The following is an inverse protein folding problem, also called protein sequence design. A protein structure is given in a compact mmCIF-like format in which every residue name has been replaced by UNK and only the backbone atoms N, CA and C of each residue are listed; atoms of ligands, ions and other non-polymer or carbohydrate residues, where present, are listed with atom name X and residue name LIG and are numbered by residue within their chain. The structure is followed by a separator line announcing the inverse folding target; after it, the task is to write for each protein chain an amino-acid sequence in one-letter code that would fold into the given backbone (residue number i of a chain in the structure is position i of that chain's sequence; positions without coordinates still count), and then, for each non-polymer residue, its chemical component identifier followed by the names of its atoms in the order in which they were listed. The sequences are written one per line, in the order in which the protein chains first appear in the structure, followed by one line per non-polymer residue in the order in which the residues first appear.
data_IF_556469116423
#
_entry.id   IF_556469116423
#
_cell.length_a   1.000
_cell.length_b   1.000
_cell.length_c   1.000
_cell.angle_alpha   90.00
_cell.angle_beta   90.00
_cell.angle_gamma   90.00
#
_symmetry.space_group_name_H-M   'P 1'
#
loop_
_entity.id
_entity.type
_entity.pdbx_description
1 polymer ?
#
# COMPACT_ATOMS: atom_id res chain seq x y z
N UNK A 1 -14.47 1.49 -4.76
CA UNK A 1 -13.77 1.49 -6.08
C UNK A 1 -12.54 1.90 -6.63
N UNK A 2 -12.16 2.21 -7.47
CA UNK A 2 -10.69 2.58 -8.50
C UNK A 2 -10.35 4.15 -8.70
N UNK A 3 -8.99 4.51 -8.31
CA UNK A 3 -8.72 5.69 -8.56
C UNK A 3 -8.27 5.53 -9.76
N UNK A 4 -8.38 6.34 -11.22
CA UNK A 4 -7.98 5.99 -12.28
C UNK A 4 -6.46 6.91 -12.47
N UNK A 5 -5.66 6.77 -13.11
CA UNK A 5 -4.65 7.05 -14.00
C UNK A 5 -4.15 8.78 -13.18
N UNK A 6 -5.08 9.44 -13.76
CA UNK A 6 -5.24 10.81 -13.87
C UNK A 6 -5.36 11.30 -12.08
N UNK A 7 -6.42 10.58 -11.62
CA UNK A 7 -6.47 10.29 -10.05
C UNK A 7 -5.56 10.24 -9.33
N UNK A 8 -4.65 9.18 -9.65
CA UNK A 8 -3.49 8.60 -8.92
C UNK A 8 -2.35 9.84 -8.83
N UNK A 9 -2.14 10.45 -10.26
CA UNK A 9 -1.38 11.40 -10.50
C UNK A 9 -1.13 12.53 -9.60
N UNK A 10 -2.72 12.84 -9.49
CA UNK A 10 -3.23 14.17 -8.11
C UNK A 10 -3.09 13.56 -6.99
N UNK A 11 -3.69 12.68 -6.80
CA UNK A 11 -3.56 11.55 -5.62
C UNK A 11 -2.07 12.06 -4.95
N UNK A 12 -1.10 11.76 -5.20
CA UNK A 12 0.32 11.47 -4.95
C UNK A 12 1.11 12.84 -5.32
N UNK A 13 1.06 13.51 -6.05
CA UNK A 13 1.30 15.00 -6.23
C UNK A 13 0.50 15.82 -4.52
N UNK A 14 -0.12 15.34 -4.54
CA UNK A 14 -1.27 15.79 -3.25
C UNK A 14 -0.32 15.13 -2.08
N UNK A 15 -0.25 14.36 -2.01
CA UNK A 15 0.28 13.33 -0.76
C UNK A 15 2.27 13.83 -0.71
N UNK A 16 2.57 14.16 -1.51
CA UNK A 16 3.77 15.02 -1.10
C UNK A 16 3.77 15.63 -0.50
N UNK A 17 2.67 17.23 -0.79
CA UNK A 17 2.39 18.34 -0.39
C UNK A 17 2.18 18.01 0.82
N UNK A 18 1.34 17.05 1.32
CA UNK A 18 0.91 16.37 2.53
C UNK A 18 1.99 15.84 3.33
N UNK A 19 3.19 15.09 2.77
CA UNK A 19 4.26 14.61 3.68
C UNK A 19 4.36 13.05 3.84
N UNK A 20 3.10 12.87 3.31
CA UNK A 20 3.01 11.14 3.59
C UNK A 20 3.04 10.64 1.89
N UNK A 21 3.52 10.80 1.10
CA UNK A 21 3.68 10.52 -0.28
C UNK A 21 4.59 8.97 -0.25
N UNK A 22 5.37 8.50 0.79
CA UNK A 22 5.71 7.48 0.86
C UNK A 22 4.83 6.71 1.17
N UNK A 23 4.48 6.68 1.93
CA UNK A 23 3.60 5.83 2.61
C UNK A 23 2.33 5.34 1.57
N UNK A 24 1.36 6.40 1.18
CA UNK A 24 0.78 5.95 0.33
C UNK A 24 1.61 5.44 -1.66
N UNK A 25 2.60 5.79 -1.22
CA UNK A 25 3.12 5.15 -2.80
C UNK A 25 3.87 3.57 -2.93
N UNK A 26 3.98 3.57 -1.77
CA UNK A 26 4.28 1.81 -1.09
C UNK A 26 3.20 1.28 -1.06
N UNK A 27 1.73 1.46 -0.81
CA UNK A 27 0.72 0.97 -0.92
C UNK A 27 -0.03 0.98 -2.21
N UNK A 28 0.10 2.03 -2.88
CA UNK A 28 -0.22 1.72 -4.34
C UNK A 28 0.54 0.80 -5.46
N UNK A 29 1.60 0.81 -4.66
CA UNK A 29 2.34 0.00 -5.73
C UNK A 29 3.07 -1.77 -5.25
N UNK A 30 2.19 -2.09 -4.27
CA UNK A 30 2.12 -3.91 -2.91
C UNK A 30 0.64 -4.19 -2.53
N UNK A 31 -0.35 -3.24 -2.80
CA UNK A 31 -1.27 -3.40 -2.42
C UNK A 31 -1.47 -4.26 -0.83
N UNK A 32 -0.54 -3.85 -0.25
CA UNK A 32 -0.57 -4.01 1.21
C UNK A 32 -2.04 -3.77 1.60
N UNK A 33 -2.11 -4.53 2.74
CA UNK A 33 -3.37 -4.32 4.05
C UNK A 33 -2.91 -3.00 4.59
N UNK A 34 -4.26 -2.22 5.22
CA UNK A 34 -3.48 -1.02 6.11
C UNK A 34 -3.20 -1.65 7.28
N UNK A 35 -3.38 -2.58 7.78
CA UNK A 35 -2.27 -3.11 9.42
C UNK A 35 -1.10 -3.98 8.78
N UNK A 36 -0.75 -4.19 7.78
CA UNK A 36 0.75 -4.82 7.12
C UNK A 36 1.33 -3.71 7.16
N UNK A 37 0.81 -2.37 6.00
CA UNK A 37 1.62 -1.02 5.67
C UNK A 37 2.31 -0.84 7.36
N UNK A 38 1.54 -0.72 8.11
CA UNK A 38 1.44 0.29 9.06
C UNK A 38 2.36 -0.28 10.04
N UNK A 39 2.65 -2.06 9.86
CA UNK A 39 3.24 -2.83 11.31
C UNK A 39 4.59 -2.71 10.11
N UNK A 40 5.24 -2.26 9.57
CA UNK A 40 5.94 -1.72 9.00
C UNK A 40 7.51 -1.25 9.25
N UNK A 41 8.71 -2.67 9.54
CA UNK A 41 10.24 -1.71 10.21
C UNK A 41 10.71 -2.25 8.56
N UNK A 42 11.73 -1.03 9.09
CA UNK A 42 12.81 -0.72 8.36
C UNK A 42 14.10 -2.16 8.03
N UNK A 43 13.98 -2.99 9.06
CA UNK A 43 14.39 -4.04 9.27
C UNK A 43 13.64 -5.27 8.02
N UNK A 44 12.65 -5.12 7.44
CA UNK A 44 12.37 -5.50 6.92
C UNK A 44 12.23 -5.46 5.62
N UNK A 45 13.13 -4.57 5.14
CA UNK A 45 13.33 -3.83 3.95
C UNK A 45 15.06 -4.02 3.42
N UNK A 46 15.13 -5.17 2.71
CA UNK A 46 16.66 -5.30 2.11
C UNK A 46 16.76 -3.58 0.91
N UNK A 47 17.43 -3.38 1.28
CA UNK A 47 17.89 -2.52 -0.11
C UNK A 47 18.88 -2.95 -0.70
N UNK A 48 19.29 -3.66 -0.85
CA UNK A 48 20.33 -4.40 -2.02
C UNK A 48 19.53 -5.51 -2.73
N UNK A 49 18.56 -6.35 -2.39
CA UNK A 49 17.91 -7.18 -2.96
C UNK A 49 16.57 -6.48 -3.20
N UNK A 50 15.79 -5.37 -2.71
CA UNK A 50 14.27 -4.98 -3.01
C UNK A 50 13.39 -5.81 -2.31
N UNK A 51 14.45 -6.42 -1.14
CA UNK A 51 13.17 -7.55 -0.87
C UNK A 51 11.76 -7.20 0.11
N UNK A 52 10.97 -6.77 0.40
CA UNK A 52 10.58 -6.52 1.21
C UNK A 52 9.30 -7.48 1.82
N UNK A 53 9.75 -7.94 3.15
CA UNK A 53 9.00 -8.94 3.69
C UNK A 53 7.64 -8.47 4.74
N UNK A 54 6.54 -9.20 4.42
CA UNK A 54 5.57 -9.00 4.73
C UNK A 54 4.88 -10.04 5.93
N UNK A 55 5.23 -10.24 7.33
CA UNK A 55 4.77 -10.92 8.02
C UNK A 55 4.70 -10.45 9.22
N UNK A 56 4.01 -9.54 9.79
CA UNK A 56 2.69 -8.94 10.81
C UNK A 56 1.83 -7.95 10.08
N UNK A 57 1.19 -7.28 10.93
CA UNK A 57 -0.18 -6.29 10.95
C UNK A 57 -0.24 -5.56 12.18
N UNK A 58 -1.03 -4.79 12.18
CA UNK A 58 -1.00 -3.91 13.26
C UNK A 58 -2.94 -3.86 13.32
N UNK A 59 -3.00 -4.48 14.52
CA UNK A 59 -4.53 -4.26 14.94
C UNK A 59 -4.55 -2.83 15.92
N UNK A 60 -5.80 -2.64 16.11
CA UNK A 60 -6.13 -1.96 17.28
C UNK A 60 -7.14 -2.82 18.05
N UNK A 61 -6.75 -3.11 19.46
CA UNK A 61 -7.56 -3.79 20.37
C UNK A 61 -8.25 -2.95 21.40
N UNK A 62 -8.83 -2.29 21.98
CA UNK A 62 -9.72 -1.53 23.53
C UNK A 62 -8.83 -0.48 23.20
N UNK A 63 -8.78 0.22 21.96
CA UNK A 63 -7.99 1.85 21.87
C UNK A 63 -6.73 1.26 21.69
N UNK A 64 -6.13 -0.02 22.02
CA UNK A 64 -4.21 -0.24 21.82
C UNK A 64 -3.76 -0.50 20.38
N UNK A 65 -2.87 0.44 19.83
CA UNK A 65 -2.31 -0.85 18.96
C UNK A 65 -1.45 -2.25 19.42
N UNK A 66 -2.02 -2.94 18.37
CA UNK A 66 -0.65 -4.30 18.92
C UNK A 66 -0.43 -5.01 17.40
N UNK A 67 1.00 -5.15 17.34
CA UNK A 67 1.48 -5.16 16.22
C UNK A 67 1.44 -7.62 16.30
N UNK A 68 0.90 -8.05 15.29
CA UNK A 68 0.44 -9.62 15.92
C UNK A 68 1.21 -10.08 14.48
N UNK A 69 1.81 -11.47 14.20
CA UNK A 69 1.76 -12.59 13.08
C UNK A 69 0.02 -12.42 12.38
N UNK A 70 0.43 -12.16 10.66
CA UNK A 70 -1.13 -12.36 10.03
C UNK A 70 -2.03 -14.14 10.35
N UNK A 71 -3.21 -14.23 10.02
CA UNK A 71 -3.68 -15.45 10.88
C UNK A 71 -3.57 -16.41 9.27
N UNK A 72 -3.24 -16.42 8.82
CA UNK A 72 -2.60 -17.38 7.67
C UNK A 72 -1.19 -17.17 7.63
N UNK A 73 -0.64 -18.00 7.18
CA UNK A 73 0.59 -18.51 6.34
C UNK A 73 0.72 -17.94 4.93
N UNK A 74 -0.98 -17.92 4.13
CA UNK A 74 -0.46 -17.41 2.75
C UNK A 74 -0.67 -15.74 3.06
N UNK A 75 -0.78 -15.06 4.48
CA UNK A 75 -0.56 -13.79 4.26
C UNK A 75 0.62 -13.51 4.31
N UNK A 76 1.60 -14.27 5.22
CA UNK A 76 2.96 -14.20 4.78
C UNK A 76 3.82 -14.36 3.78
N UNK A 77 4.47 -13.08 2.77
CA UNK A 77 5.01 -13.03 1.43
C UNK A 77 6.49 -11.88 1.59
N UNK A 78 6.75 -12.58 0.70
CA UNK A 78 8.21 -11.39 0.14
C UNK A 78 7.77 -10.94 -1.25
N UNK A 79 7.82 -9.60 -1.07
CA UNK A 79 8.00 -8.61 -2.64
C UNK A 79 9.02 -7.94 -2.68
N UNK A 80 9.48 -7.69 -4.04
CA UNK A 80 10.46 -7.31 -4.72
C UNK A 80 10.18 -5.95 -5.00
N UNK A 81 10.30 -4.67 -4.21
CA UNK A 81 10.06 -3.57 -4.86
C UNK A 81 10.76 -2.97 -6.21
N UNK A 82 10.37 -1.96 -6.86
CA UNK A 82 10.85 -1.42 -8.01
C UNK A 82 11.90 -0.67 -7.50
N UNK A 83 13.04 -0.70 -8.37
CA UNK A 83 14.14 0.46 -8.16
C UNK A 83 13.66 1.99 -8.03
N UNK A 84 12.52 2.51 -8.61
CA UNK A 84 11.97 3.83 -8.20
C UNK A 84 11.13 3.54 -7.20
N UNK A 85 11.36 2.87 -6.38
CA UNK A 85 10.60 3.03 -4.98
C UNK A 85 11.80 3.06 -4.35
N UNK A 86 12.35 2.21 -4.44
CA UNK A 86 13.18 1.66 -3.50
C UNK A 86 14.45 3.37 -3.50
N UNK A 87 14.76 3.51 -4.19
CA UNK A 87 15.32 5.10 -4.41
C UNK A 87 14.61 5.87 -3.10
N UNK A 88 13.10 5.72 -3.37
CA UNK A 88 12.19 7.04 -3.31
C UNK A 88 12.47 6.44 -1.36
N UNK A 89 12.33 5.45 -0.52
CA UNK A 89 12.47 5.01 0.64
C UNK A 89 13.51 5.44 1.12
N UNK A 90 14.78 5.09 0.35
CA UNK A 90 15.87 5.13 0.67
C UNK A 90 16.34 6.62 1.23
N UNK A 91 15.83 7.37 -0.03
CA UNK A 91 15.89 9.27 0.59
C UNK A 91 15.14 9.34 1.84
N UNK A 92 13.68 9.10 2.10
CA UNK A 92 12.82 8.91 2.96
C UNK A 92 13.44 8.63 4.35
N UNK A 93 13.95 7.17 3.97
CA UNK A 93 14.93 6.85 4.95
C UNK A 93 15.38 7.69 6.62
N UNK A 94 16.49 8.52 5.35
CA UNK A 94 17.44 9.85 5.69
C UNK A 94 16.54 10.58 6.30
N UNK A 95 15.44 10.92 7.07
CA UNK A 95 14.41 11.73 7.33
C UNK A 95 13.59 11.06 8.79
N UNK A 96 13.85 9.80 9.24
CA UNK A 96 12.90 9.22 10.22
C UNK A 96 13.76 8.33 10.94
N UNK A 97 13.54 8.99 12.07
CA UNK A 97 14.34 8.34 13.35
C UNK A 97 13.64 7.75 13.99
N UNK A 98 13.20 6.30 13.68
CA UNK A 98 12.48 5.28 14.79
C UNK A 98 12.59 4.02 13.39
N UNK A 99 12.77 3.10 14.47
CA UNK A 99 12.74 1.60 13.59
C UNK A 99 11.46 1.41 12.72
N UNK A 100 10.20 1.95 12.75
CA UNK A 100 8.89 2.19 12.34
C UNK A 100 9.31 2.56 10.74
N UNK A 101 8.83 2.03 9.50
CA UNK A 101 8.68 2.39 8.54
C UNK A 101 7.83 4.01 8.16
N UNK A 102 6.90 3.69 9.06
CA UNK A 102 5.88 5.19 9.07
C UNK A 102 5.23 5.32 10.47
N UNK A 103 6.23 6.22 11.50
CA UNK A 103 6.26 6.68 12.68
C UNK A 103 5.23 7.34 12.97
N UNK A 104 4.74 7.09 14.45
CA UNK A 104 3.17 7.58 14.80
C UNK A 104 4.21 9.18 14.89
N UNK A 105 3.30 10.57 14.65
CA UNK A 105 3.81 12.02 15.15
C UNK A 105 4.02 12.44 16.04
N UNK A 106 2.82 11.42 17.26
CA UNK A 106 2.66 11.59 18.49
C UNK A 106 3.23 11.34 19.48
N UNK A 107 3.34 10.01 18.98
CA UNK A 107 3.82 8.38 20.00
C UNK A 107 5.17 8.00 19.71
N UNK A 108 6.12 8.15 20.66
CA UNK A 108 7.40 7.76 20.63
C UNK A 108 7.28 6.22 20.90
N UNK A 109 8.02 5.79 19.45
CA UNK A 109 8.52 4.08 19.43
C UNK A 109 7.47 3.62 19.08
N UNK A 110 6.18 4.36 18.51
CA UNK A 110 4.99 3.38 17.56
C UNK A 110 4.76 3.90 16.32
N UNK A 111 4.31 2.94 15.84
CA UNK A 111 3.62 3.45 14.42
C UNK A 111 2.70 4.37 14.10
N UNK A 112 2.79 4.95 12.81
CA UNK A 112 1.40 5.14 12.54
C UNK A 112 -0.11 4.30 13.03
N UNK A 113 -1.34 5.36 13.38
CA UNK A 113 -2.36 4.84 13.51
C UNK A 113 -3.38 4.22 12.48
N UNK A 114 -4.02 4.07 12.11
CA UNK A 114 -4.97 3.07 11.26
C UNK A 114 -6.14 4.79 11.24
N UNK A 115 -6.30 5.22 11.77
CA UNK A 115 -7.40 6.42 12.48
C UNK A 115 -6.56 8.15 11.86
N UNK A 116 -5.28 7.70 12.01
CA UNK A 116 -4.58 9.22 11.07
C UNK A 116 -4.10 8.51 9.54
N UNK A 117 -4.13 7.17 9.30
CA UNK A 117 -4.20 7.40 8.22
C UNK A 117 -5.09 7.14 7.74
N UNK A 118 -6.18 6.64 7.70
CA UNK A 118 -8.05 7.06 7.07
C UNK A 118 -8.12 8.28 6.73
N UNK A 119 -7.77 9.37 7.93
CA UNK A 119 -7.73 10.75 8.03
C UNK A 119 -7.12 11.70 6.93
N UNK A 120 -5.86 11.26 6.52
CA UNK A 120 -5.14 11.57 6.05
C UNK A 120 -5.18 10.97 4.71
N UNK A 121 -5.64 10.02 4.40
CA UNK A 121 -6.23 9.82 2.94
C UNK A 121 -7.62 10.82 2.56
N UNK A 122 -8.44 10.62 3.35
CA UNK A 122 -9.56 11.45 3.12
C UNK A 122 -9.04 12.83 3.00
N UNK A 123 -8.05 13.18 3.52
CA UNK A 123 -7.98 14.78 3.17
C UNK A 123 -7.31 14.86 2.18
N UNK A 124 -6.12 14.10 1.69
CA UNK A 124 -5.49 14.29 0.36
C UNK A 124 -6.21 14.21 -0.72
N UNK A 125 -7.45 13.22 -0.89
CA UNK A 125 -8.51 12.93 -1.67
C UNK A 125 -9.21 14.34 -1.91
N UNK A 126 -9.23 14.81 -0.98
CA UNK A 126 -10.67 15.68 -1.01
C UNK A 126 -9.62 17.13 -1.81
N UNK A 127 -8.54 17.45 -1.30
CA UNK A 127 -7.40 18.06 -1.85
C UNK A 127 -6.69 17.97 -3.05
N UNK A 128 -7.06 17.11 -3.30
CA UNK A 128 -6.38 16.56 -4.87
C UNK A 128 -7.74 16.62 -5.77
N UNK A 129 -8.93 16.66 -5.54
CA UNK A 129 -10.06 16.78 -6.14
C UNK A 129 -10.49 15.43 -6.89
N UNK A 130 -9.96 13.97 -6.06
CA UNK A 130 -10.27 13.10 -6.72
C UNK A 130 -11.72 12.66 -5.53
N UNK A 131 -12.21 11.25 -6.61
CA UNK A 131 -13.06 10.75 -5.37
C UNK A 131 -12.78 10.13 -4.15
N UNK A 132 -13.92 10.23 -3.16
CA UNK A 132 -13.69 9.00 -2.39
C UNK A 132 -13.90 8.04 -2.46
N UNK A 133 -12.17 7.65 -1.47
CA UNK A 133 -12.10 5.91 -2.25
C UNK A 133 -11.30 5.44 -0.46
N UNK A 134 -11.69 4.20 0.35
CA UNK A 134 -11.51 3.69 1.29
C UNK A 134 -10.13 3.55 1.17
N UNK A 135 -9.09 3.29 2.12
CA UNK A 135 -8.11 2.61 2.25
C UNK A 135 -7.84 1.15 1.55
N UNK A 136 -8.87 0.39 1.99
CA UNK A 136 -8.80 -0.64 1.57
C UNK A 136 -8.85 -0.75 -0.23
N UNK A 137 -9.58 0.06 -1.16
CA UNK A 137 -9.81 0.64 -2.24
C UNK A 137 -8.68 1.05 -2.98
N UNK A 138 -7.68 1.28 -2.35
CA UNK A 138 -5.74 1.47 -2.67
C UNK A 138 -5.57 0.31 -3.33
N UNK A 139 -5.90 -0.64 -2.29
CA UNK A 139 -5.68 -2.31 -2.64
C UNK A 139 -6.57 -2.81 -4.01
N UNK A 140 -7.47 -2.80 -4.08
CA UNK A 140 -7.81 -2.21 -4.78
C UNK A 140 -7.53 -1.94 -6.24
N UNK A 141 -7.11 -0.62 -6.11
CA UNK A 141 -6.43 0.05 -7.23
C UNK A 141 -5.39 -0.53 -7.68
N UNK A 142 -4.31 -0.81 -6.89
CA UNK A 142 -3.26 -1.74 -7.58
C UNK A 142 -3.38 -2.71 -8.02
N UNK A 143 -4.82 -3.50 -7.87
CA UNK A 143 -4.46 -5.12 -8.31
C UNK A 143 -5.51 -4.82 -9.68
N UNK A 144 -6.33 -3.94 -9.94
CA UNK A 144 -6.63 -3.28 -11.38
C UNK A 144 -5.77 -2.54 -11.94
N UNK A 145 -4.81 -2.13 -12.01
CA UNK A 145 -3.95 -1.89 -12.48
C UNK A 145 -2.66 -2.64 -12.76
N UNK A 146 -2.45 -3.86 -11.79
CA UNK A 146 -1.74 -4.86 -12.20
C UNK A 146 -2.19 -5.76 -13.30
N UNK A 147 -3.48 -6.22 -12.76
CA UNK A 147 -4.15 -7.21 -14.25
C UNK A 147 -4.37 -6.48 -15.43
N UNK A 148 -4.29 -5.14 -15.85
CA UNK A 148 -4.39 -4.49 -16.93
C UNK A 148 -2.95 -4.13 -17.42
N UNK A 149 -2.16 -4.23 -16.32
CA UNK A 149 -0.59 -4.64 -17.33
C UNK A 149 -0.19 -5.76 -17.27
N UNK A 150 -1.03 -6.61 -17.42
CA UNK A 150 -0.47 -8.23 -17.52
C UNK A 150 -0.08 -9.06 -16.53
N UNK A 151 -0.46 -8.74 -15.19
CA UNK A 151 0.28 -9.77 -14.26
C UNK A 151 -0.96 -10.54 -14.27
N UNK A 152 -0.57 -11.71 -13.86
CA UNK A 152 -1.52 -12.94 -14.12
C UNK A 152 -1.79 -13.06 -12.69
N UNK A 153 -3.23 -13.41 -12.23
CA UNK A 153 -4.32 -13.33 -11.34
C UNK A 153 -3.82 -14.41 -10.57
N UNK A 154 -3.26 -15.34 -10.80
CA UNK A 154 -2.15 -16.22 -9.77
C UNK A 154 -0.70 -15.46 -8.83
N UNK A 155 -0.15 -15.19 -9.78
CA UNK A 155 0.76 -14.31 -9.26
C UNK A 155 0.37 -13.07 -8.42
N UNK A 156 -0.82 -12.03 -8.52
CA UNK A 156 -1.40 -11.23 -8.16
C UNK A 156 -1.77 -11.96 -6.94
N UNK A 157 -2.54 -13.08 -6.26
CA UNK A 157 -2.99 -13.41 -5.44
C UNK A 157 -1.98 -13.49 -4.77
N UNK A 158 -0.76 -13.90 -5.02
CA UNK A 158 0.42 -14.14 -4.22
C UNK A 158 1.01 -12.73 -3.43
N UNK A 159 1.06 -12.01 -4.65
CA UNK A 159 1.44 -10.57 -4.03
C UNK A 159 0.38 -10.06 -2.98
N UNK A 160 -0.96 -10.18 -2.97
CA UNK A 160 -1.72 -9.85 -1.71
C UNK A 160 -2.16 -10.23 -0.79
N UNK A 161 -1.46 -11.50 -1.00
CA UNK A 161 -1.26 -12.52 0.12
C UNK A 161 -3.06 -13.37 -0.24
N UNK A 162 -4.25 -13.50 -0.89
CA UNK A 162 -4.94 -14.32 -0.95
C UNK A 162 -4.81 -15.60 -0.86
N UNK A 163 -5.90 -16.66 -0.41
CA UNK A 163 -5.24 -17.93 -0.76
C UNK A 163 -5.61 -18.57 -1.92
N UNK A 164 -7.12 -17.74 -2.19
CA UNK A 164 -7.73 -17.67 -3.29
C UNK A 164 -7.17 -17.21 -4.85
N UNK A 165 -7.03 -17.79 -5.79
CA UNK A 165 -6.96 -16.41 -7.31
C UNK A 165 -8.35 -16.33 -7.36
N UNK A 166 -9.41 -17.41 -7.38
CA UNK A 166 -10.20 -17.23 -8.02
C UNK A 166 -11.25 -15.72 -7.07
N UNK A 167 -11.10 -15.36 -5.88
CA UNK A 167 -11.53 -14.79 -5.18
C UNK A 167 -11.14 -12.99 -5.69
N UNK A 168 -9.75 -12.81 -6.15
CA UNK A 168 -8.99 -11.92 -6.96
C UNK A 168 -9.91 -11.76 -8.43
N UNK A 169 -9.87 -12.79 -8.99
CA UNK A 169 -10.36 -12.66 -10.36
C UNK A 169 -11.82 -11.67 -9.94
N UNK A 170 -12.52 -12.93 -9.40
CA UNK A 170 -13.56 -12.02 -9.37
C UNK A 170 -14.03 -10.79 -8.73
N UNK A 171 -12.94 -10.01 -7.51
CA UNK A 171 -13.35 -9.17 -6.87
C UNK A 171 -12.90 -7.91 -8.18
N UNK A 172 -11.90 -8.31 -9.23
CA UNK A 172 -11.12 -6.61 -10.14
C UNK A 172 -11.77 -7.48 -11.59
N UNK A 173 -12.10 -8.39 -11.98
CA UNK A 173 -12.13 -8.45 -13.58
C UNK A 173 -13.09 -7.72 -14.29
N UNK A 174 -14.28 -7.03 -13.74
CA UNK A 174 -15.54 -6.37 -14.02
C UNK A 174 -14.22 -4.97 -14.55
N UNK A 175 -13.60 -4.33 -13.21
CA UNK A 175 -13.05 -3.13 -13.19
C UNK A 175 -11.65 -2.73 -14.43
N UNK A 176 -11.05 -3.98 -14.72
CA UNK A 176 -9.95 -4.48 -15.24
C UNK A 176 -10.55 -3.90 -17.06
N UNK A 177 -11.33 -4.64 -17.65
CA UNK A 177 -12.57 -4.31 -18.71
C UNK A 177 -12.26 -2.82 -19.10
N UNK A 178 -12.24 -1.80 -18.25
CA UNK A 178 -12.28 -0.32 -18.46
C UNK A 178 -11.18 0.56 -18.49
N UNK A 179 -10.46 -0.17 -17.19
CA UNK A 179 -9.05 -0.14 -17.00
C UNK A 179 -7.96 -0.47 -18.61
N UNK A 180 -8.30 -1.45 -19.27
CA UNK A 180 -7.30 -1.64 -19.95
C UNK A 180 -7.56 -0.50 -21.66
N UNK A 181 -8.73 0.12 -21.49
CA UNK A 181 -8.76 1.04 -22.78
C UNK A 181 -8.08 2.27 -22.76
N UNK A 182 -6.95 2.44 -21.46
CA UNK A 182 -6.28 3.52 -20.96
C UNK A 182 -5.17 2.67 -20.50
N UNK A 183 -4.96 1.78 -21.12
CA UNK A 183 -3.50 0.86 -20.66
C UNK A 183 -2.46 1.55 -20.67
N UNK A 184 -1.86 2.55 -19.72
CA UNK A 184 -0.55 2.34 -19.18
C UNK A 184 -0.66 1.96 -17.84
N UNK A 185 0.58 1.34 -17.58
CA UNK A 185 0.65 0.81 -16.55
C UNK A 185 1.28 1.89 -15.61
N UNK A 186 0.93 2.14 -14.23
CA UNK A 186 1.38 2.74 -13.25
C UNK A 186 2.74 2.69 -12.98
N UNK A 187 2.59 1.60 -12.64
CA UNK A 187 3.93 0.66 -12.16
C UNK A 187 4.83 0.04 -12.90
#
# INVERSE_FOLDING_TARGET
QVLDREELQKFLIQAQADGYYELFLLDLCTGLRRGELIALQWEDLNFETGVLTVNKQAYTVNGELQIIPPKTKASMRKLVLPPAVLAVLREYKKTVDSRWMFPSPVKEDCPITPGVVRRRLQFILEHAGCKHVRFHDLRHTFATHALAGGVDAKTLSGILGHTNASFTLDTYTHVTTDMQRNASTIV
#
